data_IF_066955106176
#
_entry.id   IF_066955106176
#
_cell.length_a   1.000
_cell.length_b   1.000
_cell.length_c   1.000
_cell.angle_alpha   90.00
_cell.angle_beta   90.00
_cell.angle_gamma   90.00
#
_symmetry.space_group_name_H-M   'P 1'
#
loop_
_entity.id
_entity.type
_entity.pdbx_description
1 polymer ?
#
# COMPACT_ATOMS: atom_id res chain seq x y z
N UNK A 1 23.16 -18.59 -12.03
CA UNK A 1 23.37 -17.86 -10.53
C UNK A 1 23.06 -16.50 -10.75
N UNK A 2 24.22 -15.42 -11.09
CA UNK A 2 23.86 -14.11 -11.18
C UNK A 2 22.77 -13.95 -11.59
N UNK A 3 22.16 -14.27 -12.47
CA UNK A 3 20.58 -13.75 -13.23
C UNK A 3 19.36 -13.78 -11.93
N UNK A 4 19.71 -14.67 -11.59
CA UNK A 4 18.87 -15.31 -10.35
C UNK A 4 19.11 -14.23 -9.25
N UNK A 5 20.20 -13.91 -8.75
CA UNK A 5 20.44 -12.91 -7.83
C UNK A 5 20.42 -11.49 -8.34
N UNK A 6 20.78 -11.34 -9.17
CA UNK A 6 19.80 -10.02 -9.96
C UNK A 6 18.38 -9.45 -9.79
N UNK A 7 17.72 -10.93 -10.00
CA UNK A 7 16.62 -10.39 -10.44
C UNK A 7 15.70 -10.67 -8.73
N UNK A 8 16.40 -11.65 -7.54
CA UNK A 8 15.62 -11.51 -6.44
C UNK A 8 16.54 -9.88 -5.62
N UNK A 9 17.27 -9.34 -5.97
CA UNK A 9 17.77 -8.12 -5.66
C UNK A 9 16.51 -6.93 -6.43
N UNK A 10 15.96 -6.93 -7.36
CA UNK A 10 14.96 -6.11 -7.99
C UNK A 10 13.78 -6.46 -7.17
N UNK A 11 13.14 -7.87 -7.10
CA UNK A 11 12.33 -8.48 -6.02
C UNK A 11 12.41 -7.39 -4.72
N UNK A 12 13.10 -7.40 -3.87
CA UNK A 12 13.63 -6.51 -3.15
C UNK A 12 13.21 -4.78 -2.97
N UNK A 13 13.92 -4.32 -4.43
CA UNK A 13 13.46 -3.15 -4.51
C UNK A 13 11.85 -3.06 -4.71
N UNK A 14 11.13 -3.80 -5.26
CA UNK A 14 10.22 -3.78 -5.71
C UNK A 14 8.74 -4.07 -4.59
N UNK A 15 9.80 -4.92 -3.58
CA UNK A 15 9.06 -5.20 -2.29
C UNK A 15 8.80 -4.16 -1.48
N UNK A 16 9.74 -3.63 -1.40
CA UNK A 16 9.53 -1.99 -0.62
C UNK A 16 8.69 -1.03 -0.58
N UNK A 17 8.25 -1.03 -2.06
CA UNK A 17 6.99 -0.18 -2.98
C UNK A 17 5.83 -0.77 -2.48
N UNK A 18 5.80 -2.21 -2.72
CA UNK A 18 4.25 -3.21 -2.06
C UNK A 18 4.57 -3.10 -0.70
N UNK A 19 5.67 -3.24 0.34
CA UNK A 19 5.45 -3.00 1.86
C UNK A 19 4.96 -1.57 1.79
N UNK A 20 5.41 -0.21 1.41
CA UNK A 20 4.85 0.69 1.78
C UNK A 20 3.33 0.85 1.41
N UNK A 21 2.72 0.90 0.61
CA UNK A 21 1.53 0.17 0.06
C UNK A 21 0.61 -0.57 1.36
N UNK A 22 1.14 -1.42 1.60
CA UNK A 22 0.65 -2.40 2.84
C UNK A 22 0.56 -1.98 4.23
N UNK A 23 1.73 -1.08 4.58
CA UNK A 23 1.76 -0.08 5.61
C UNK A 23 0.61 0.74 5.66
N UNK A 24 0.44 1.48 4.56
CA UNK A 24 -1.20 2.02 4.34
C UNK A 24 -2.69 0.93 4.70
N UNK A 25 -2.42 0.45 4.37
CA UNK A 25 -3.85 -0.74 4.55
C UNK A 25 -3.58 -1.42 5.88
N UNK A 26 -2.27 -1.72 6.57
CA UNK A 26 -1.96 -2.12 8.49
C UNK A 26 -2.52 -0.94 9.23
N UNK A 27 -2.10 0.14 8.83
CA UNK A 27 -2.57 1.19 9.87
C UNK A 27 -3.99 1.45 9.59
N UNK A 28 -4.88 1.30 8.35
CA UNK A 28 -6.29 1.77 8.80
C UNK A 28 -6.91 0.58 9.85
N UNK A 29 -6.33 -0.58 9.37
CA UNK A 29 -6.88 -2.57 9.73
C UNK A 29 -6.79 -2.66 11.63
N UNK A 30 -4.99 -1.89 11.73
CA UNK A 30 -4.95 -1.83 12.96
C UNK A 30 -5.42 -0.87 14.19
N UNK A 31 -5.87 0.44 13.50
CA UNK A 31 -6.71 0.65 14.26
C UNK A 31 -8.34 0.74 14.42
N UNK A 32 -9.14 0.52 13.08
CA UNK A 32 -10.30 0.11 13.07
C UNK A 32 -11.09 -0.86 13.09
N UNK A 33 -10.06 -2.19 12.87
CA UNK A 33 -10.50 -3.40 12.46
C UNK A 33 -11.34 -3.81 11.29
N UNK A 34 -11.33 -2.83 9.93
CA UNK A 34 -12.24 -2.46 8.71
C UNK A 34 -11.11 -3.15 7.49
N UNK A 35 -11.60 -3.78 6.92
CA UNK A 35 -11.16 -3.94 5.90
C UNK A 35 -11.58 -3.11 4.55
N UNK A 36 -10.50 -2.70 3.99
CA UNK A 36 -10.99 -1.43 2.86
C UNK A 36 -10.43 -2.24 1.92
N UNK A 37 -11.42 -2.51 0.82
CA UNK A 37 -11.34 -3.10 -0.68
C UNK A 37 -11.02 -1.41 -1.26
N UNK A 38 -11.21 -0.71 -1.00
CA UNK A 38 -11.34 0.58 -2.17
C UNK A 38 -9.16 0.66 -2.12
N UNK A 39 -8.99 -0.15 -1.52
CA UNK A 39 -7.36 0.64 -1.43
C UNK A 39 -6.02 0.21 -1.92
N UNK A 40 -6.76 -0.63 -3.13
CA UNK A 40 -5.91 -1.42 -4.67
C UNK A 40 -6.24 0.04 -5.41
N UNK A 41 -7.88 0.37 -5.71
CA UNK A 41 -8.34 1.63 -6.61
C UNK A 41 -7.60 2.75 -5.99
N UNK A 42 -7.27 2.86 -4.64
CA UNK A 42 -6.54 4.45 -4.28
C UNK A 42 -4.97 3.91 -4.76
N UNK A 43 -4.41 3.08 -4.92
CA UNK A 43 -3.45 2.68 -5.56
C UNK A 43 -3.19 3.21 -7.35
N UNK A 44 -4.09 2.97 -7.55
CA UNK A 44 -4.42 3.21 -8.95
C UNK A 44 -4.80 5.02 -9.31
N UNK A 45 -5.34 5.47 -8.37
CA UNK A 45 -5.58 6.58 -8.61
C UNK A 45 -4.27 7.64 -7.81
N UNK A 46 -3.34 7.11 -7.64
CA UNK A 46 -1.91 7.95 -7.42
C UNK A 46 -1.38 7.56 -8.69
N UNK A 47 -1.38 6.39 -9.67
CA UNK A 47 -1.00 6.49 -10.70
C UNK A 47 -1.74 7.09 -11.76
N UNK A 48 -2.94 7.06 -11.68
CA UNK A 48 -3.20 8.30 -13.17
C UNK A 48 -2.95 9.51 -12.23
N UNK A 49 -3.30 9.78 -11.44
CA UNK A 49 -2.67 11.15 -10.56
C UNK A 49 -1.36 11.58 -10.87
N UNK A 50 -0.36 10.91 -10.78
CA UNK A 50 1.04 10.99 -11.30
C UNK A 50 0.93 11.59 -12.99
N UNK A 51 0.14 10.30 -13.79
CA UNK A 51 0.47 10.65 -15.22
C UNK A 51 -0.49 12.23 -15.73
N UNK A 52 -1.71 12.31 -14.97
CA UNK A 52 -2.32 13.33 -15.07
C UNK A 52 -0.94 15.18 -14.86
N UNK A 53 -0.36 14.99 -13.86
CA UNK A 53 0.61 15.33 -13.07
C UNK A 53 1.40 15.85 -14.13
N UNK A 54 1.79 14.43 -14.93
CA UNK A 54 3.12 14.63 -15.91
C UNK A 54 2.94 14.84 -17.56
N UNK A 55 1.66 14.74 -17.69
CA UNK A 55 1.00 14.16 -19.13
C UNK A 55 0.39 16.21 -19.07
N UNK A 56 -0.33 16.98 -18.40
CA UNK A 56 -0.84 17.80 -18.64
C UNK A 56 -0.29 19.06 -17.88
N UNK A 57 0.59 18.97 -16.81
CA UNK A 57 0.91 19.95 -15.88
C UNK A 57 2.70 20.19 -16.77
N UNK A 58 3.59 18.87 -17.15
CA UNK A 58 4.77 18.90 -17.27
C UNK A 58 5.43 18.81 -16.00
N UNK A 59 4.62 17.98 -14.68
CA UNK A 59 5.58 17.77 -13.67
C UNK A 59 6.44 16.59 -13.60
N UNK A 60 7.85 16.84 -13.36
CA UNK A 60 8.87 15.81 -13.31
C UNK A 60 8.07 14.64 -12.23
N UNK A 61 8.70 13.31 -12.65
CA UNK A 61 7.14 12.46 -11.78
C UNK A 61 7.53 12.11 -10.46
N UNK A 62 8.87 12.18 -9.70
CA UNK A 62 8.72 11.79 -8.26
C UNK A 62 8.64 13.35 -7.38
N UNK A 63 8.34 14.44 -7.91
CA UNK A 63 7.89 15.46 -7.94
C UNK A 63 5.94 15.95 -7.32
N UNK A 64 5.57 14.71 -8.27
CA UNK A 64 4.05 14.47 -8.14
C UNK A 64 4.04 13.87 -6.53
N UNK A 65 5.09 13.29 -5.57
CA UNK A 65 4.89 12.69 -4.18
C UNK A 65 4.52 13.72 -3.41
N UNK A 66 4.37 14.61 -3.23
CA UNK A 66 3.56 15.62 -2.29
C UNK A 66 2.07 16.31 -2.91
N UNK A 67 1.97 16.78 -3.59
CA UNK A 67 0.48 16.30 -4.11
C UNK A 67 -0.44 15.57 -4.52
N UNK A 68 0.26 14.23 -4.49
CA UNK A 68 -0.26 13.23 -4.32
C UNK A 68 -0.54 12.66 -2.75
N UNK A 69 0.72 12.82 -2.32
CA UNK A 69 0.21 12.65 -0.77
C UNK A 69 -1.18 13.54 0.19
N UNK A 70 -0.74 14.72 -0.36
CA UNK A 70 -1.56 15.42 0.47
C UNK A 70 -3.32 15.39 -0.19
N UNK A 71 -3.59 15.25 -1.24
CA UNK A 71 -4.68 14.59 -2.23
C UNK A 71 -5.31 13.78 -1.38
N UNK A 72 -4.29 12.67 -1.83
CA UNK A 72 -4.67 11.42 -1.09
C UNK A 72 -5.31 11.38 0.12
N UNK A 73 -4.21 12.03 1.17
CA UNK A 73 -5.09 12.06 2.70
C UNK A 73 -6.35 13.13 2.41
N UNK A 74 -6.34 13.94 1.79
CA UNK A 74 -7.76 14.56 1.51
C UNK A 74 -9.02 13.71 1.52
N UNK A 75 -8.87 12.97 0.38
CA UNK A 75 -9.61 11.67 -0.41
C UNK A 75 -9.79 10.33 0.79
N UNK A 76 -9.03 10.38 1.62
CA UNK A 76 -9.28 8.86 2.67
C UNK A 76 -9.71 9.69 3.60
N UNK A 77 -9.86 11.09 4.16
CA UNK A 77 -10.77 12.07 5.15
C UNK A 77 -12.17 11.96 4.72
N UNK A 78 -12.15 11.69 3.15
CA UNK A 78 -13.78 12.01 2.70
C UNK A 78 -14.21 10.62 2.48
N UNK A 79 -13.28 9.56 2.35
CA UNK A 79 -13.60 8.21 2.07
C UNK A 79 -14.29 7.76 3.09
N UNK A 80 -13.74 8.15 4.80
CA UNK A 80 -13.99 7.58 5.70
C UNK A 80 -14.82 8.42 6.49
N UNK A 81 -15.77 9.20 5.87
CA UNK A 81 -16.90 10.15 6.36
C UNK A 81 -18.16 9.27 5.48
N UNK A 82 -17.69 9.08 4.24
CA UNK A 82 -18.56 8.53 3.66
C UNK A 82 -19.43 7.07 3.38
N UNK A 83 -18.05 6.43 3.59
CA UNK A 83 -18.12 5.03 3.77
C UNK A 83 -17.79 4.24 5.21
N UNK A 84 -17.03 4.76 5.56
CA UNK A 84 -16.53 3.99 6.70
C UNK A 84 -17.52 4.80 8.28
N UNK A 85 -17.21 5.44 8.51
CA UNK A 85 -17.67 6.21 9.63
C UNK A 85 -19.34 5.75 10.02
N UNK A 86 -20.24 5.53 9.24
CA UNK A 86 -21.66 4.51 9.60
C UNK A 86 -21.00 3.53 9.76
N UNK A 87 -20.32 2.80 9.20
CA UNK A 87 -19.97 1.29 9.76
C UNK A 87 -19.31 1.06 11.01
N UNK A 88 -18.66 1.71 11.97
CA UNK A 88 -17.87 1.68 12.75
C UNK A 88 -18.67 0.96 14.04
N UNK A 89 -18.70 0.34 14.50
CA UNK A 89 -19.00 -0.59 15.87
C UNK A 89 -20.59 -1.47 14.84
N UNK A 90 -20.24 -1.82 13.77
CA UNK A 90 -21.21 -2.69 13.18
C UNK A 90 -20.71 -4.02 12.53
N UNK A 91 -21.49 -4.90 12.23
CA UNK A 91 -20.50 -6.29 11.93
C UNK A 91 -19.79 -5.84 11.13
N UNK A 92 -18.37 -6.48 10.61
CA UNK A 92 -17.35 -6.60 10.00
C UNK A 92 -18.38 -6.44 8.75
N UNK A 93 -18.73 -7.57 7.88
CA UNK A 93 -19.63 -7.42 6.77
C UNK A 93 -19.81 -6.33 6.15
N UNK A 94 -20.51 -5.58 7.23
CA UNK A 94 -21.21 -4.19 6.99
C UNK A 94 -19.84 -2.88 5.74
N UNK A 95 -18.91 -3.17 6.82
CA UNK A 95 -17.65 -2.43 6.40
C UNK A 95 -17.25 -2.89 5.23
N UNK A 96 -17.33 -3.74 4.92
CA UNK A 96 -16.65 -4.67 3.62
C UNK A 96 -17.40 -4.24 2.32
N UNK A 97 -18.74 -4.53 2.46
CA UNK A 97 -19.74 -4.24 1.41
C UNK A 97 -19.59 -2.77 1.31
N UNK A 98 -19.70 -1.98 2.03
CA UNK A 98 -19.49 -0.21 1.91
C UNK A 98 -18.31 0.05 1.41
N UNK A 99 -16.85 -0.79 1.74
CA UNK A 99 -15.70 -0.12 0.85
C UNK A 99 -16.03 -1.13 -0.55
N UNK A 100 -16.56 -2.10 -0.84
CA UNK A 100 -16.35 -2.99 -2.14
C UNK A 100 -17.35 -2.28 -2.65
N UNK A 101 -18.83 -1.59 -2.55
CA UNK A 101 -19.87 -0.48 -3.41
C UNK A 101 -18.75 1.00 -3.35
N UNK A 102 -18.02 1.37 -2.71
CA UNK A 102 -17.26 2.72 -3.12
C UNK A 102 -16.55 2.13 -4.21
N UNK A 103 -15.36 1.15 -4.34
CA UNK A 103 -14.43 0.31 -4.73
C UNK A 103 -14.86 0.34 -6.57
N UNK A 104 -16.42 -0.33 -6.48
CA UNK A 104 -17.06 -0.33 -7.88
C UNK A 104 -17.57 0.88 -8.25
N UNK A 105 -18.12 2.07 -7.59
CA UNK A 105 -17.90 2.86 -8.13
C UNK A 105 -17.05 3.88 -8.66
N UNK A 106 -15.67 3.86 -7.83
CA UNK A 106 -14.20 4.34 -8.72
C UNK A 106 -13.68 3.34 -9.59
N UNK A 107 -13.82 1.84 -9.53
CA UNK A 107 -13.67 1.62 -10.67
C UNK A 107 -14.36 1.70 -12.06
N UNK A 108 -15.65 1.96 -11.97
CA UNK A 108 -16.39 2.75 -12.88
C UNK A 108 -16.31 4.14 -13.04
N UNK A 109 -16.09 4.93 -12.55
CA UNK A 109 -15.55 6.23 -13.29
C UNK A 109 -14.67 6.45 -13.75
N UNK A 110 -13.56 5.81 -13.53
CA UNK A 110 -12.13 5.56 -13.91
C UNK A 110 -12.32 4.90 -15.12
N UNK A 111 -13.30 4.05 -15.21
CA UNK A 111 -13.16 3.34 -17.01
C UNK A 111 -14.25 4.06 -17.50
N UNK A 112 -14.74 5.28 -16.98
CA UNK A 112 -15.94 5.98 -17.88
C UNK A 112 -14.93 7.32 -18.22
N UNK A 113 -14.03 7.28 -17.61
CA UNK A 113 -12.77 8.71 -17.62
C UNK A 113 -11.98 8.13 -18.93
N UNK A 114 -11.24 6.86 -18.65
CA UNK A 114 -9.71 6.46 -19.21
C UNK A 114 -9.62 5.45 -19.67
N UNK A 115 -11.06 4.85 -19.78
CA UNK A 115 -11.22 3.56 -20.72
C UNK A 115 -10.59 1.97 -20.06
N UNK A 116 -9.99 1.36 -20.84
CA UNK A 116 -9.30 -0.11 -20.47
C UNK A 116 -7.68 -0.03 -21.13
N UNK A 117 -7.39 1.37 -21.68
CA UNK A 117 -6.28 1.60 -22.59
C UNK A 117 -5.33 1.09 -21.31
N UNK A 118 -4.01 0.77 -21.63
CA UNK A 118 -2.77 0.69 -21.08
C UNK A 118 -2.07 1.73 -21.09
N UNK A 119 -1.75 2.57 -19.62
CA UNK A 119 -1.28 3.59 -19.25
C UNK A 119 0.25 3.62 -18.91
N UNK A 120 1.26 4.57 -19.36
CA UNK A 120 2.83 4.26 -18.84
C UNK A 120 3.53 5.87 -18.62
N UNK A 121 4.13 5.74 -17.33
CA UNK A 121 4.65 6.95 -17.05
C UNK A 121 6.20 6.98 -17.65
N UNK A 122 6.77 7.50 -18.45
CA UNK A 122 8.38 7.17 -18.88
C UNK A 122 9.27 8.39 -17.89
N UNK A 123 9.33 7.14 -17.39
CA UNK A 123 10.98 7.88 -16.19
C UNK A 123 12.27 7.30 -16.58
N UNK A 124 13.21 8.39 -16.78
CA UNK A 124 14.50 8.26 -17.51
C UNK A 124 15.43 8.63 -16.24
N UNK A 125 15.77 7.48 -15.68
CA UNK A 125 16.60 7.33 -14.32
C UNK A 125 17.90 6.53 -14.77
N UNK A 126 19.18 7.23 -15.10
CA UNK A 126 20.26 6.01 -15.05
C UNK A 126 20.11 4.62 -14.41
N UNK A 127 20.49 3.78 -14.95
CA UNK A 127 20.88 2.82 -13.84
C UNK A 127 21.72 2.31 -13.61
N UNK A 128 22.15 1.92 -12.65
CA UNK A 128 23.50 0.97 -12.24
C UNK A 128 23.74 -0.15 -12.55
N UNK A 129 25.39 -0.15 -13.26
CA UNK A 129 25.65 -1.48 -13.95
C UNK A 129 27.00 -2.41 -12.87
N UNK A 130 26.21 -3.70 -12.41
CA UNK A 130 27.29 -4.29 -11.82
C UNK A 130 27.78 -5.45 -12.35
N UNK A 131 28.88 -5.28 -13.12
CA UNK A 131 29.25 -6.77 -13.81
C UNK A 131 28.29 -6.22 -15.14
N UNK A 132 27.69 -7.93 -15.58
CA UNK A 132 26.89 -8.07 -16.81
C UNK A 132 25.20 -7.66 -16.51
N UNK A 133 25.18 -7.10 -15.17
CA UNK A 133 23.66 -6.86 -14.59
C UNK A 133 23.55 -5.04 -14.78
N UNK A 134 21.90 -4.86 -14.93
CA UNK A 134 21.84 -3.88 -15.16
C UNK A 134 20.85 -3.04 -14.14
N UNK A 135 21.04 -2.61 -13.24
CA UNK A 135 19.66 -2.65 -12.45
C UNK A 135 19.12 -1.07 -12.48
N UNK A 136 17.68 -1.25 -13.13
CA UNK A 136 16.92 -0.19 -13.69
C UNK A 136 16.91 1.35 -12.17
N UNK A 137 17.38 2.18 -13.00
CA UNK A 137 17.89 3.49 -11.95
C UNK A 137 16.26 4.27 -10.93
N UNK A 138 15.35 3.97 -12.27
CA UNK A 138 13.54 3.98 -11.27
C UNK A 138 13.35 2.75 -10.24
N UNK A 139 13.71 2.01 -10.18
CA UNK A 139 13.58 0.62 -9.04
C UNK A 139 14.21 1.10 -8.03
N UNK A 140 15.92 1.52 -8.17
CA UNK A 140 16.39 1.95 -7.17
C UNK A 140 15.67 3.09 -6.45
N UNK A 141 15.34 3.95 -6.68
CA UNK A 141 15.00 5.47 -6.66
C UNK A 141 13.64 5.17 -6.07
N UNK A 142 12.83 4.65 -6.46
CA UNK A 142 11.37 4.15 -5.68
C UNK A 142 11.78 3.28 -4.71
N UNK A 143 12.78 2.56 -4.23
CA UNK A 143 12.86 1.89 -3.26
C UNK A 143 13.13 2.34 -2.36
N UNK A 144 14.33 3.31 -2.65
CA UNK A 144 14.81 4.48 -1.57
C UNK A 144 13.96 5.37 -1.04
N UNK A 145 12.76 6.17 -2.33
CA UNK A 145 11.67 7.12 -1.84
C UNK A 145 10.59 6.00 -0.96
N UNK A 146 10.30 4.96 -1.22
CA UNK A 146 9.44 4.21 -0.16
C UNK A 146 10.13 4.02 0.74
N UNK A 147 11.25 3.33 1.24
CA UNK A 147 12.29 3.67 2.31
C UNK A 147 12.27 4.57 3.34
N UNK A 148 12.08 5.60 2.44
CA UNK A 148 12.46 6.70 3.53
C UNK A 148 10.69 7.33 3.84
N UNK A 149 9.88 7.37 2.87
CA UNK A 149 8.21 7.87 3.31
C UNK A 149 7.76 6.63 4.50
N UNK A 150 8.40 5.36 4.65
CA UNK A 150 8.07 3.89 5.35
C UNK A 150 8.71 4.44 6.71
N UNK A 151 10.01 4.99 6.74
CA UNK A 151 10.71 5.63 7.90
C UNK A 151 10.08 7.00 8.54
N UNK A 152 9.64 7.98 7.85
CA UNK A 152 8.86 9.11 8.49
C UNK A 152 7.18 8.74 8.81
N UNK A 153 6.84 7.68 8.28
CA UNK A 153 5.83 7.08 8.88
C UNK A 153 6.03 6.49 9.73
N UNK A 154 7.10 5.47 10.32
CA UNK A 154 7.61 4.90 11.39
C UNK A 154 7.79 6.03 13.00
N UNK A 155 8.49 6.75 12.05
CA UNK A 155 8.65 8.38 13.02
C UNK A 155 7.48 9.01 13.26
N UNK A 156 6.27 9.46 12.51
CA UNK A 156 5.07 10.07 12.75
C UNK A 156 4.44 9.14 13.49
N UNK A 157 4.37 7.28 13.53
CA UNK A 157 3.80 7.28 14.74
C UNK A 157 4.20 6.91 16.10
N UNK A 158 5.64 6.79 16.13
CA UNK A 158 6.17 6.82 18.09
C UNK A 158 6.56 8.05 18.31
N UNK A 159 7.14 9.19 17.20
CA UNK A 159 7.43 10.46 18.05
C UNK A 159 6.29 11.62 18.01
N UNK A 160 5.47 11.29 17.45
CA UNK A 160 4.71 12.42 17.85
C UNK A 160 3.23 12.00 18.29
N UNK A 161 2.61 12.91 18.94
CA UNK A 161 1.70 13.13 19.67
C UNK A 161 0.49 12.44 19.09
N UNK A 162 0.24 13.10 17.71
CA UNK A 162 -0.84 12.47 16.81
C UNK A 162 -0.67 10.81 16.31
N UNK A 163 0.35 10.41 16.54
CA UNK A 163 0.61 9.04 16.26
C UNK A 163 1.00 8.26 17.76
N UNK A 164 1.45 8.76 18.42
CA UNK A 164 0.71 8.03 19.88
C UNK A 164 -0.57 7.70 20.55
N UNK A 165 -1.61 8.99 19.99
CA UNK A 165 -3.05 8.52 20.04
C UNK A 165 -3.41 7.99 18.96
N UNK A 166 -3.29 7.44 17.85
CA UNK A 166 -3.74 6.68 17.05
C UNK A 166 -2.74 5.87 17.60
N UNK A 167 -2.16 5.25 18.14
CA UNK A 167 -1.33 3.95 18.88
C UNK A 167 -2.32 3.05 20.24
N UNK A 168 -2.54 4.59 20.98
CA UNK A 168 -3.81 4.25 22.05
C UNK A 168 -5.50 3.77 21.85
N UNK A 169 -5.70 4.28 20.36
CA UNK A 169 -6.90 4.11 20.08
C UNK A 169 -6.70 2.50 19.58
N UNK A 170 -5.84 2.35 18.53
CA UNK A 170 -5.41 1.08 18.27
C UNK A 170 -5.51 -0.44 19.24
N UNK A 171 -4.88 0.18 20.56
CA UNK A 171 -4.82 -0.82 21.81
C UNK A 171 -5.79 -1.14 22.66
N UNK A 172 -6.75 0.01 23.12
CA UNK A 172 -8.39 0.26 23.39
C UNK A 172 -8.60 1.42 23.02
N UNK A 173 -9.76 1.51 22.01
CA UNK A 173 -10.42 2.34 21.84
C UNK A 173 -11.07 3.02 23.10
N UNK A 174 -12.03 2.07 23.63
CA UNK A 174 -13.26 2.44 24.35
C UNK A 174 -11.99 3.34 25.96
N UNK A 175 -10.86 2.76 26.35
CA UNK A 175 -10.14 3.34 27.24
C UNK A 175 -9.37 5.24 26.56
N UNK A 176 -9.29 4.78 25.72
CA UNK A 176 -8.67 5.82 24.82
C UNK A 176 -9.99 6.93 24.90
N UNK A 177 -11.20 6.69 24.56
CA UNK A 177 -12.78 7.64 24.80
C UNK A 177 -12.78 8.22 26.42
N UNK A 178 -12.53 7.50 27.16
CA UNK A 178 -12.63 7.56 28.36
C UNK A 178 -11.53 8.83 28.87
N UNK A 179 -10.32 8.60 28.22
CA UNK A 179 -9.50 10.10 29.03
C UNK A 179 -9.23 11.02 28.02
N UNK A 180 -10.54 10.99 27.02
CA UNK A 180 -10.82 12.22 26.35
C UNK A 180 -9.92 12.32 24.93
N UNK A 181 -9.26 10.85 24.45
CA UNK A 181 -8.70 11.02 23.47
C UNK A 181 -10.18 10.61 22.28
N UNK A 182 -10.02 12.27 20.68
CA UNK A 182 -11.49 12.32 19.97
C UNK A 182 -11.01 11.17 18.74
N UNK A 183 -11.48 10.05 19.29
CA UNK A 183 -11.22 8.81 18.65
C UNK A 183 -11.99 8.86 17.00
N UNK A 184 -12.86 9.13 17.08
CA UNK A 184 -13.65 9.65 15.68
C UNK A 184 -12.89 10.38 14.57
N UNK A 185 -12.35 11.44 14.80
CA UNK A 185 -11.10 12.15 14.68
C UNK A 185 -10.11 11.82 14.42
N UNK A 186 -9.55 10.76 15.09
CA UNK A 186 -8.18 10.06 14.60
C UNK A 186 -8.50 8.86 13.90
N UNK A 187 -9.55 7.97 13.80
CA UNK A 187 -10.23 7.36 12.73
C UNK A 187 -10.17 7.88 11.47
N UNK A 188 -10.35 8.80 10.99
CA UNK A 188 -10.60 9.54 9.97
C UNK A 188 -8.90 10.06 9.55
N UNK A 189 -8.12 10.57 10.29
CA UNK A 189 -6.81 10.37 10.12
C UNK A 189 -6.23 9.34 9.58
N UNK A 190 -6.15 8.21 10.36
CA UNK A 190 -5.97 6.68 10.03
C UNK A 190 -6.31 6.53 8.75
N UNK A 191 -7.60 6.55 8.20
CA UNK A 191 -8.08 6.31 6.90
C UNK A 191 -7.17 7.52 5.95
N UNK A 192 -7.15 9.18 5.98
CA UNK A 192 -6.36 9.41 5.48
C UNK A 192 -4.89 9.19 4.91
N UNK A 193 -4.60 8.72 5.93
CA UNK A 193 -2.87 8.68 5.80
C UNK A 193 -2.66 7.18 5.09
N UNK A 194 -3.67 6.21 5.65
CA UNK A 194 -3.79 5.07 4.82
C UNK A 194 -4.02 5.25 3.14
N UNK A 195 -4.55 5.81 2.81
CA UNK A 195 -5.02 6.47 1.49
C UNK A 195 -4.05 7.41 1.10
N UNK A 196 -3.36 8.20 1.79
CA UNK A 196 -2.29 8.70 1.06
C UNK A 196 -1.01 8.10 0.94
N UNK A 197 -0.20 7.16 2.02
CA UNK A 197 0.18 6.06 1.61
C UNK A 197 -0.19 4.87 -0.02
N UNK A 198 -1.20 4.79 -0.27
CA UNK A 198 -1.73 3.87 -1.36
C UNK A 198 -1.33 5.47 -2.33
N UNK A 199 -1.82 6.23 -2.31
CA UNK A 199 -1.36 7.10 -3.56
C UNK A 199 0.30 7.23 -3.59
N UNK A 200 0.51 7.52 -3.16
CA UNK A 200 2.07 7.38 -2.96
C UNK A 200 2.93 5.93 -3.50
N UNK A 201 2.24 5.24 -3.09
CA UNK A 201 2.66 3.79 -3.63
C UNK A 201 1.89 3.58 -4.95
N UNK A 202 1.26 4.27 -5.62
CA UNK A 202 0.71 3.92 -6.80
C UNK A 202 1.50 4.97 -7.42
N UNK A 203 1.99 6.00 -7.33
CA UNK A 203 3.33 7.11 -8.04
C UNK A 203 3.81 6.52 -8.28
N UNK A 204 4.66 5.63 -6.93
CA UNK A 204 5.91 4.90 -7.06
C UNK A 204 5.92 4.01 -8.25
N UNK A 205 5.02 2.52 -8.09
CA UNK A 205 4.24 1.96 -8.66
C UNK A 205 4.41 2.12 -10.43
N UNK A 206 3.68 3.07 -10.57
CA UNK A 206 3.13 3.80 -12.28
C UNK A 206 4.28 3.87 -12.91
N UNK A 207 5.81 4.51 -12.02
CA UNK A 207 6.89 5.12 -12.35
C UNK A 207 8.30 3.71 -13.07
N UNK A 208 6.98 2.36 -12.55
CA UNK A 208 7.78 0.97 -12.83
C UNK A 208 7.31 -0.12 -13.66
N UNK A 209 5.66 0.23 -13.58
CA UNK A 209 5.20 -1.12 -14.79
C UNK A 209 3.98 0.18 -15.27
N UNK A 210 3.65 -0.30 -16.49
CA UNK A 210 2.44 0.40 -16.83
C UNK A 210 1.31 -0.23 -16.14
N UNK A 211 0.29 0.27 -16.71
CA UNK A 211 -1.04 0.30 -15.33
C UNK A 211 -2.45 0.12 -16.08
N UNK A 212 -3.27 -0.08 -16.05
CA UNK A 212 -4.71 0.06 -16.09
C UNK A 212 -5.80 0.34 -14.98
N UNK A 213 -7.26 1.01 -15.55
CA UNK A 213 -8.06 1.21 -14.34
C UNK A 213 -7.99 0.03 -13.44
N UNK A 214 -8.43 -1.42 -14.15
CA UNK A 214 -8.33 -2.39 -13.30
C UNK A 214 -7.11 -3.19 -12.73
N UNK A 215 -5.98 -2.39 -13.06
CA UNK A 215 -4.40 -2.82 -12.01
C UNK A 215 -5.31 -3.22 -10.48
N UNK A 216 -5.68 -2.12 -9.79
CA UNK A 216 -6.17 -1.88 -8.92
C UNK A 216 -6.24 -3.31 -8.07
N UNK A 217 -6.80 -4.36 -8.51
CA UNK A 217 -7.47 -5.53 -7.78
C UNK A 217 -6.68 -6.58 -7.51
N UNK A 218 -4.95 -6.46 -8.83
CA UNK A 218 -4.03 -7.17 -8.33
C UNK A 218 -3.30 -6.74 -7.26
N UNK A 219 -3.19 -5.39 -7.28
CA UNK A 219 -2.57 -4.45 -6.07
C UNK A 219 -3.27 -4.51 -4.27
N UNK A 220 -4.65 -4.81 -4.71
CA UNK A 220 -5.20 -4.85 -3.26
C UNK A 220 -4.99 -6.28 -2.81
N UNK A 221 -4.84 -7.30 -4.06
CA UNK A 221 -4.11 -8.76 -3.72
C UNK A 221 -3.38 -8.82 -2.65
N UNK A 222 -2.37 -8.41 -3.18
CA UNK A 222 -0.85 -7.85 -3.24
C UNK A 222 -0.50 -7.30 -1.12
N UNK A 223 -1.52 -5.81 -1.32
CA UNK A 223 -1.72 -5.56 0.00
C UNK A 223 -2.56 -6.36 1.15
N UNK A 224 -3.00 -6.85 0.52
CA UNK A 224 -3.36 -8.07 1.40
C UNK A 224 -2.51 -9.08 1.90
N UNK A 225 -1.57 -9.98 0.79
CA UNK A 225 -0.68 -10.73 1.17
C UNK A 225 0.20 -10.34 1.97
N UNK A 226 1.18 -9.34 2.30
CA UNK A 226 1.68 -8.34 3.11
C UNK A 226 1.11 -8.09 4.07
N UNK A 227 0.32 -7.93 4.17
CA UNK A 227 -0.37 -7.35 5.50
C UNK A 227 -0.67 -8.60 6.46
N UNK A 228 -0.74 -10.17 5.63
CA UNK A 228 -0.91 -10.59 6.48
C UNK A 228 0.52 -11.57 6.65
N UNK A 229 1.21 -11.39 5.78
CA UNK A 229 2.97 -11.83 6.19
C UNK A 229 3.26 -10.65 7.44
N UNK A 230 3.05 -9.57 7.31
CA UNK A 230 3.35 -8.65 8.42
C UNK A 230 2.86 -8.64 9.32
N UNK A 231 1.58 -9.44 9.58
CA UNK A 231 0.99 -9.27 11.03
C UNK A 231 -0.15 -7.76 10.59
N UNK A 232 -1.44 -7.76 11.04
CA UNK A 232 -2.10 -7.22 10.75
C UNK A 232 -1.81 -5.93 11.67
N UNK A 233 -2.35 -4.86 11.50
CA UNK A 233 -2.29 -3.96 12.73
C UNK A 233 -0.44 -3.42 12.93
N UNK A 234 0.28 -4.36 12.41
CA UNK A 234 1.95 -3.61 12.14
C UNK A 234 2.73 -3.00 10.90
N UNK A 235 2.45 -1.91 10.88
CA UNK A 235 3.11 -0.88 9.92
C UNK A 235 4.47 -1.64 9.60
N UNK A 236 5.12 -1.83 10.60
CA UNK A 236 6.55 -2.32 10.62
C UNK A 236 6.79 -3.80 9.81
N UNK A 237 6.03 -4.88 10.33
CA UNK A 237 5.39 -6.14 9.91
C UNK A 237 5.19 -6.13 8.58
N UNK A 238 4.44 -5.44 7.80
CA UNK A 238 3.57 -4.94 6.58
C UNK A 238 5.47 -4.57 5.32
N UNK A 239 5.67 -3.67 6.20
CA UNK A 239 7.06 -3.52 5.27
C UNK A 239 8.15 -4.74 4.85
N UNK A 240 8.49 -5.52 5.73
CA UNK A 240 8.71 -6.83 6.14
C UNK A 240 8.19 -7.35 4.80
N UNK A 241 7.05 -7.62 5.63
CA UNK A 241 5.98 -8.74 4.21
C UNK A 241 6.33 -8.26 3.03
N UNK A 242 6.65 -7.12 2.61
CA UNK A 242 6.56 -6.42 1.68
C UNK A 242 8.15 -6.94 0.69
N UNK A 243 8.65 -6.94 1.54
CA UNK A 243 10.51 -7.27 1.27
C UNK A 243 10.08 -8.57 1.02
N UNK A 244 9.46 -9.63 1.72
CA UNK A 244 9.64 -11.02 1.45
C UNK A 244 8.61 -11.19 0.42
N UNK A 245 7.59 -10.85 -0.11
CA UNK A 245 6.82 -10.96 -1.16
C UNK A 245 7.95 -10.84 -2.47
N UNK A 246 8.27 -9.44 -2.62
CA UNK A 246 9.17 -9.18 -3.77
C UNK A 246 10.58 -10.21 -3.39
N UNK A 247 11.30 -10.51 -2.52
CA UNK A 247 12.29 -11.87 -2.43
C UNK A 247 11.34 -12.93 -3.42
N UNK A 248 10.60 -13.10 -3.18
CA UNK A 248 9.63 -14.52 -3.44
C UNK A 248 9.29 -14.24 -4.90
N UNK A 249 8.96 -13.03 -5.61
CA UNK A 249 8.53 -12.86 -6.92
C UNK A 249 10.15 -12.83 -7.33
N UNK A 250 11.27 -12.02 -6.88
CA UNK A 250 12.26 -12.30 -7.46
C UNK A 250 13.17 -13.75 -7.74
N UNK A 251 12.72 -14.60 -6.86
CA UNK A 251 13.41 -15.68 -6.86
C UNK A 251 12.40 -16.78 -7.98
N UNK A 252 10.98 -16.42 -8.22
CA UNK A 252 10.49 -17.48 -8.98
C UNK A 252 9.91 -17.08 -10.23
N UNK A 253 10.14 -15.69 -10.72
CA UNK A 253 10.15 -14.99 -11.83
C UNK A 253 11.31 -15.46 -13.05
N UNK A 254 11.96 -15.81 -12.63
CA UNK A 254 13.19 -16.29 -13.54
C UNK A 254 12.66 -17.71 -14.45
N UNK A 255 11.90 -18.72 -13.47
CA UNK A 255 11.62 -19.86 -13.54
C UNK A 255 10.17 -20.27 -13.95
N UNK A 256 9.22 -19.03 -14.00
CA UNK A 256 7.77 -19.15 -14.01
C UNK A 256 7.01 -18.26 -15.28
N UNK A 257 6.44 -18.15 -15.96
CA UNK A 257 5.74 -17.25 -16.58
C UNK A 257 5.02 -16.54 -15.53
N UNK A 258 5.17 -15.00 -15.87
CA UNK A 258 4.88 -13.98 -15.22
C UNK A 258 3.30 -14.00 -15.09
N UNK A 259 2.51 -14.87 -15.72
CA UNK A 259 0.63 -14.97 -14.99
C UNK A 259 1.03 -16.03 -14.31
N UNK A 260 1.65 -17.19 -13.89
CA UNK A 260 1.74 -17.81 -12.73
C UNK A 260 2.18 -17.23 -11.54
N UNK A 261 2.99 -16.20 -11.40
CA UNK A 261 3.63 -15.30 -10.06
C UNK A 261 2.17 -15.28 -9.56
N UNK A 262 1.41 -14.67 -9.83
CA UNK A 262 0.06 -14.36 -8.43
C UNK A 262 -0.43 -15.66 -8.14
N UNK A 263 -0.45 -16.61 -8.98
CA UNK A 263 -1.50 -17.63 -9.00
C UNK A 263 -0.38 -18.51 -7.09
N UNK A 264 0.99 -18.06 -7.51
CA UNK A 264 2.23 -18.56 -6.55
C UNK A 264 1.89 -17.82 -5.02
N UNK A 265 1.95 -16.51 -5.31
CA UNK A 265 1.45 -15.61 -4.08
C UNK A 265 0.49 -15.86 -3.22
N UNK A 266 -0.81 -16.50 -4.30
CA UNK A 266 -1.91 -17.02 -3.49
C UNK A 266 -1.64 -17.76 -2.76
N UNK A 267 -0.92 -18.87 -3.23
CA UNK A 267 -0.99 -19.96 -2.29
C UNK A 267 -0.11 -19.98 -1.52
N UNK A 268 0.92 -19.14 -1.36
CA UNK A 268 1.80 -18.64 -0.42
C UNK A 268 1.02 -18.42 0.72
N UNK A 269 0.24 -17.57 0.36
CA UNK A 269 -0.69 -16.46 1.15
C UNK A 269 -1.55 -17.56 2.18
N UNK A 270 -2.02 -18.66 1.53
CA UNK A 270 -3.10 -19.36 2.00
C UNK A 270 -2.20 -20.33 2.97
N UNK A 271 -0.76 -21.25 2.68
CA UNK A 271 -0.10 -21.68 3.39
C UNK A 271 0.17 -20.68 4.83
N UNK A 272 0.81 -19.45 4.51
CA UNK A 272 0.92 -18.77 5.87
C UNK A 272 -0.33 -18.61 6.71
N UNK A 273 -1.69 -18.26 6.08
CA UNK A 273 -2.83 -18.39 6.61
C UNK A 273 -2.82 -19.62 8.00
N UNK A 274 -2.91 -20.36 7.52
CA UNK A 274 -2.57 -21.86 7.93
C UNK A 274 -1.41 -21.97 8.98
N UNK A 275 -0.45 -21.92 8.26
CA UNK A 275 0.75 -21.95 9.38
C UNK A 275 0.64 -20.96 10.62
N UNK A 276 0.44 -19.89 10.21
CA UNK A 276 0.45 -18.63 10.75
C UNK A 276 -0.77 -17.60 11.08
N UNK A 277 -1.91 -17.92 11.14
CA UNK A 277 -3.25 -17.00 11.10
C UNK A 277 -2.83 -15.80 11.75
N UNK A 278 -1.94 -14.86 12.52
CA UNK A 278 -1.53 -14.23 13.15
C UNK A 278 -0.42 -13.06 12.34
N UNK A 279 -0.06 -13.99 11.51
CA UNK A 279 1.21 -13.30 10.73
C UNK A 279 2.19 -13.96 11.28
N UNK A 280 3.66 -14.07 9.98
CA UNK A 280 5.12 -14.07 10.16
C UNK A 280 5.75 -13.39 11.48
N UNK A 281 5.48 -11.54 11.02
CA UNK A 281 5.99 -10.51 12.15
C UNK A 281 5.30 -10.02 13.19
N UNK A 282 4.26 -11.09 13.65
CA UNK A 282 3.21 -10.98 14.63
C UNK A 282 3.59 -9.67 15.77
N UNK A 283 3.25 -8.40 15.71
CA UNK A 283 3.68 -7.98 17.36
C UNK A 283 2.93 -8.27 18.18
N UNK A 284 3.52 -8.91 19.25
CA UNK A 284 2.59 -9.29 20.47
C UNK A 284 1.27 -7.55 20.96
N UNK A 285 0.20 -7.96 20.85
CA UNK A 285 -0.46 -6.73 21.50
C UNK A 285 -0.22 -6.05 22.13
N UNK A 286 0.48 -4.60 21.79
CA UNK A 286 0.87 -3.81 23.46
C UNK A 286 2.63 -3.33 22.68
N UNK A 287 2.56 -3.96 21.19
CA UNK A 287 4.53 -3.17 20.57
C UNK A 287 4.19 -2.28 19.87
N UNK A 288 2.80 -1.41 19.80
CA UNK A 288 2.83 0.00 19.12
C UNK A 288 3.35 0.76 19.52
#
# INVERSE_FOLDING_TARGET
MLGILASIIDGVLVGLVYGLAAMGLTLIWGVMDVINLTHGTMIVAGMFALYLLTTALGVPPYLALPPVLIGGFIVGVALYWLAVHRMIGRPPLMSLLSTFAVNLVLIGIGTGVWGTALFNVAVSVPGVSIGRYTFPGAHILAAMLAAVIAGLLYLFLHKTRLGKALRAVANNREAAELVGIPTTRLLAIAVGCGVALAGVSGVLIATLFPFTVLSGDGYQLKGFIVTVLGGFGNPVGALMGGIALGLLEGAVTPFVPVSWTLVIEFVLFVLVLIAFPAGIFRSRRGAL
#
